data_IF_368160030717
#
_entry.id   IF_368160030717
#
_cell.length_a   1.000
_cell.length_b   1.000
_cell.length_c   1.000
_cell.angle_alpha   90.00
_cell.angle_beta   90.00
_cell.angle_gamma   90.00
#
_symmetry.space_group_name_H-M   'P 1'
#
loop_
_entity.id
_entity.type
_entity.pdbx_description
1 polymer ?
#
# COMPACT_ATOMS: atom_id res chain seq x y z
N UNK A 1 26.46 11.86 -9.60
CA UNK A 1 26.59 12.38 -7.83
C UNK A 1 27.44 11.57 -7.13
N UNK A 2 28.12 12.50 -5.75
CA UNK A 2 28.83 11.04 -5.36
C UNK A 2 28.19 11.45 -3.33
N UNK A 3 27.17 12.69 -3.17
CA UNK A 3 27.43 13.20 -1.98
C UNK A 3 26.38 14.51 -2.09
N UNK A 4 25.63 14.85 -0.70
CA UNK A 4 24.60 15.76 -0.55
C UNK A 4 24.73 17.03 -1.38
N UNK A 5 25.73 17.55 -1.70
CA UNK A 5 26.22 18.98 -1.66
C UNK A 5 25.82 18.73 -3.46
N UNK A 6 26.61 17.43 -4.17
CA UNK A 6 26.63 17.32 -5.68
C UNK A 6 25.28 17.32 -5.74
N UNK A 7 24.39 16.72 -5.20
CA UNK A 7 22.74 16.52 -5.76
C UNK A 7 22.36 17.77 -5.16
N UNK A 8 22.63 18.29 -4.10
CA UNK A 8 21.91 19.97 -4.51
C UNK A 8 22.43 21.12 -5.40
N UNK A 9 23.97 20.95 -5.77
CA UNK A 9 24.31 21.24 -7.28
C UNK A 9 23.37 21.25 -8.42
N UNK A 10 22.85 20.10 -8.58
CA UNK A 10 22.31 19.47 -9.43
C UNK A 10 20.59 20.22 -9.69
N UNK A 11 20.08 20.44 -8.21
CA UNK A 11 19.22 20.83 -7.96
C UNK A 11 18.88 22.00 -8.10
N UNK A 12 20.05 23.05 -8.09
CA UNK A 12 20.55 24.31 -8.71
C UNK A 12 20.41 24.52 -10.66
N UNK A 13 20.47 23.47 -10.85
CA UNK A 13 20.47 23.73 -12.39
C UNK A 13 19.12 22.98 -12.58
N UNK A 14 18.58 22.09 -12.31
CA UNK A 14 17.16 21.93 -12.52
C UNK A 14 16.51 22.78 -11.70
N UNK A 15 16.38 23.48 -10.84
CA UNK A 15 15.08 25.22 -10.75
C UNK A 15 15.37 25.77 -11.71
N UNK A 16 16.59 26.28 -11.99
CA UNK A 16 16.83 27.04 -13.44
C UNK A 16 15.56 26.44 -14.53
N UNK A 17 15.88 25.22 -14.88
CA UNK A 17 14.95 24.70 -16.11
C UNK A 17 13.63 24.90 -15.67
N UNK A 18 13.29 24.07 -14.43
CA UNK A 18 11.82 24.56 -14.10
C UNK A 18 11.33 25.83 -13.90
N UNK A 19 12.38 26.80 -14.03
CA UNK A 19 12.04 28.29 -13.86
C UNK A 19 11.10 29.19 -15.60
N UNK A 20 11.85 28.03 -16.25
CA UNK A 20 11.53 28.41 -17.46
C UNK A 20 10.11 27.90 -18.19
N UNK A 21 9.29 26.66 -17.32
CA UNK A 21 8.37 26.22 -17.48
C UNK A 21 7.69 24.41 -17.38
N UNK A 22 7.37 24.36 -17.44
CA UNK A 22 7.13 22.94 -17.11
C UNK A 22 7.21 22.06 -18.93
N UNK A 23 7.27 22.69 -19.84
CA UNK A 23 7.23 22.36 -20.96
C UNK A 23 8.79 22.30 -21.35
N UNK A 24 9.58 23.45 -21.10
CA UNK A 24 11.20 22.96 -21.30
C UNK A 24 11.63 22.11 -20.47
N UNK A 25 11.27 21.90 -18.72
CA UNK A 25 11.70 20.65 -18.04
C UNK A 25 11.13 19.13 -18.46
N UNK A 26 10.31 19.09 -18.42
CA UNK A 26 9.46 17.78 -19.23
C UNK A 26 10.20 17.45 -20.79
N UNK A 27 10.99 18.42 -21.45
CA UNK A 27 11.41 18.09 -22.38
C UNK A 27 12.70 17.89 -22.30
N UNK A 28 13.38 18.56 -21.80
CA UNK A 28 14.86 18.47 -21.32
C UNK A 28 14.98 16.90 -20.92
N UNK A 29 14.51 16.73 -19.79
CA UNK A 29 14.52 14.69 -19.26
C UNK A 29 14.02 14.28 -20.24
N UNK A 30 12.67 14.41 -20.81
CA UNK A 30 12.60 13.65 -21.91
C UNK A 30 13.73 13.00 -23.06
N UNK A 31 14.13 14.07 -23.00
CA UNK A 31 15.73 14.05 -24.42
C UNK A 31 17.01 13.34 -23.60
N UNK A 32 17.29 13.52 -22.22
CA UNK A 32 18.59 12.76 -21.51
C UNK A 32 18.26 11.50 -21.15
N UNK A 33 16.44 11.21 -21.31
CA UNK A 33 15.85 9.23 -20.95
C UNK A 33 16.45 8.90 -22.23
N UNK A 34 16.18 9.42 -23.60
CA UNK A 34 16.21 8.68 -25.08
C UNK A 34 17.79 8.88 -25.31
N UNK A 35 18.49 9.97 -25.01
CA UNK A 35 19.66 10.27 -25.16
C UNK A 35 20.62 9.00 -24.20
N UNK A 36 20.47 8.91 -23.68
CA UNK A 36 21.11 7.65 -22.13
C UNK A 36 20.16 6.41 -22.36
N UNK A 37 19.54 6.08 -23.46
CA UNK A 37 18.50 4.98 -23.62
C UNK A 37 18.23 4.36 -22.03
N UNK A 38 17.70 5.30 -21.20
CA UNK A 38 17.42 4.72 -20.13
C UNK A 38 16.01 3.73 -19.97
N UNK A 39 15.43 3.96 -20.97
CA UNK A 39 14.05 3.43 -20.91
C UNK A 39 13.68 3.31 -22.83
N UNK A 40 12.34 2.86 -23.41
CA UNK A 40 12.52 3.19 -24.35
C UNK A 40 11.32 4.35 -24.25
N UNK A 41 11.48 5.39 -25.56
CA UNK A 41 10.98 6.77 -25.99
C UNK A 41 10.19 6.74 -25.50
N UNK A 42 8.75 5.80 -25.87
CA UNK A 42 7.46 5.91 -25.21
C UNK A 42 7.00 5.92 -23.37
N UNK A 43 8.37 4.99 -23.01
CA UNK A 43 8.12 4.69 -21.27
C UNK A 43 8.72 6.44 -20.38
N UNK A 44 9.68 6.67 -21.60
CA UNK A 44 10.45 8.00 -20.84
C UNK A 44 9.63 9.06 -21.09
N UNK A 45 8.76 9.57 -22.54
CA UNK A 45 7.81 10.44 -22.67
C UNK A 45 6.60 10.18 -21.25
N UNK A 46 6.12 9.14 -21.60
CA UNK A 46 5.05 8.58 -20.42
C UNK A 46 5.05 9.11 -18.97
N UNK A 47 6.22 8.37 -18.86
CA UNK A 47 6.56 8.89 -17.44
C UNK A 47 6.74 10.25 -16.77
N UNK A 48 7.65 10.76 -17.54
CA UNK A 48 8.07 12.16 -17.30
C UNK A 48 6.96 13.61 -17.68
N UNK A 49 6.17 13.35 -18.49
CA UNK A 49 4.84 13.78 -18.81
C UNK A 49 3.93 13.92 -17.67
N UNK A 50 3.74 12.90 -17.15
CA UNK A 50 3.16 12.88 -15.72
C UNK A 50 3.82 13.63 -14.48
N UNK A 51 5.02 12.92 -13.72
CA UNK A 51 5.51 13.20 -12.82
C UNK A 51 6.45 14.64 -12.74
N UNK A 52 7.09 14.78 -14.39
CA UNK A 52 8.28 15.75 -14.25
C UNK A 52 7.06 17.37 -13.64
N UNK A 53 6.26 17.73 -13.89
CA UNK A 53 5.30 18.67 -13.70
C UNK A 53 5.64 19.17 -12.02
N UNK A 54 4.85 18.09 -11.05
CA UNK A 54 5.46 17.97 -9.86
C UNK A 54 7.09 17.87 -9.37
N UNK A 55 7.66 17.52 -9.80
CA UNK A 55 9.08 17.73 -9.66
C UNK A 55 9.60 19.43 -9.89
N UNK A 56 9.15 19.66 -11.06
CA UNK A 56 9.29 20.89 -11.53
C UNK A 56 8.30 22.09 -10.54
N UNK A 57 7.24 21.59 -10.02
CA UNK A 57 6.69 22.60 -8.84
C UNK A 57 7.38 22.60 -7.74
N UNK A 58 8.23 21.89 -6.92
CA UNK A 58 8.60 21.63 -6.15
C UNK A 58 10.12 22.40 -6.41
N UNK A 59 10.58 22.21 -7.20
CA UNK A 59 11.96 23.35 -7.56
C UNK A 59 11.88 24.41 -7.57
N UNK A 60 10.51 25.03 -8.04
CA UNK A 60 10.21 26.47 -7.89
C UNK A 60 9.79 26.94 -6.33
N UNK A 61 9.09 26.06 -5.52
CA UNK A 61 8.69 26.42 -4.36
C UNK A 61 9.76 26.42 -3.02
N UNK A 62 11.05 25.92 -3.29
CA UNK A 62 11.67 25.63 -2.48
C UNK A 62 13.27 25.88 -2.53
N UNK A 63 13.98 26.41 -1.38
CA UNK A 63 15.39 26.26 -1.63
C UNK A 63 16.55 25.50 -1.95
N UNK A 64 16.74 25.26 -2.92
CA UNK A 64 17.71 23.90 -3.36
C UNK A 64 18.86 24.01 -2.86
N UNK A 65 19.50 24.93 -2.36
CA UNK A 65 20.46 25.31 -1.62
C UNK A 65 20.51 24.43 -0.26
N UNK A 66 19.79 25.26 0.62
CA UNK A 66 19.93 24.88 1.90
C UNK A 66 18.38 24.92 2.81
N UNK A 67 17.48 24.51 2.02
CA UNK A 67 16.41 23.97 2.16
C UNK A 67 16.44 22.27 2.77
N UNK A 68 15.70 22.26 3.39
CA UNK A 68 15.02 21.39 4.50
C UNK A 68 14.28 19.93 3.12
N UNK A 69 13.60 20.72 2.51
CA UNK A 69 13.18 19.91 1.62
C UNK A 69 14.12 19.64 0.16
N UNK A 70 15.15 20.22 -0.40
CA UNK A 70 16.01 20.10 -1.19
C UNK A 70 16.48 18.39 -0.63
N UNK A 71 16.93 18.25 0.77
CA UNK A 71 17.58 17.04 1.17
C UNK A 71 16.26 15.87 0.70
N UNK A 72 15.58 16.40 1.48
CA UNK A 72 14.43 15.54 0.91
C UNK A 72 14.15 15.09 -0.43
N UNK A 73 14.21 15.99 -1.35
CA UNK A 73 13.84 15.37 -2.79
C UNK A 73 15.40 14.62 -3.36
N UNK A 74 16.56 15.30 -2.50
CA UNK A 74 17.62 14.45 -2.86
C UNK A 74 17.72 12.85 -2.24
N UNK A 75 17.03 12.71 -1.34
CA UNK A 75 16.99 11.32 -1.07
C UNK A 75 16.18 10.69 -2.05
N UNK A 76 14.85 10.96 -2.44
CA UNK A 76 13.87 10.34 -2.97
C UNK A 76 14.18 10.26 -5.22
N UNK A 77 15.00 11.40 -5.00
CA UNK A 77 15.43 11.46 -6.80
C UNK A 77 16.57 10.25 -6.91
N UNK A 78 17.39 10.54 -6.07
CA UNK A 78 19.18 10.12 -5.78
C UNK A 78 19.53 9.08 -4.84
N UNK A 79 18.64 8.75 -3.92
CA UNK A 79 19.42 8.37 -2.75
C UNK A 79 20.45 9.02 -1.96
N UNK A 80 20.75 10.31 -2.17
CA UNK A 80 21.68 11.44 -1.76
C UNK A 80 20.99 11.56 -0.15
N UNK A 81 21.91 12.46 0.82
CA UNK A 81 21.08 13.14 1.64
C UNK A 81 20.35 12.55 2.86
N UNK A 82 20.60 11.02 3.01
CA UNK A 82 19.90 10.23 3.72
C UNK A 82 20.27 10.36 5.51
N UNK A 83 19.71 11.23 6.25
CA UNK A 83 20.64 11.05 7.76
C UNK A 83 20.82 9.81 8.97
N UNK A 84 19.49 9.37 8.82
CA UNK A 84 18.80 7.99 9.51
C UNK A 84 18.32 8.47 10.57
N UNK A 85 18.38 9.92 11.12
CA UNK A 85 17.68 10.50 12.02
C UNK A 85 16.62 11.50 12.04
N UNK A 86 15.41 11.07 12.86
CA UNK A 86 14.32 12.44 12.84
C UNK A 86 14.73 13.56 12.92
N UNK A 87 13.78 14.43 12.69
CA UNK A 87 13.51 15.76 12.84
C UNK A 87 13.17 15.56 14.56
N UNK A 88 13.75 16.33 15.78
CA UNK A 88 12.97 16.14 16.58
C UNK A 88 11.61 16.78 16.89
N UNK A 89 10.31 15.81 17.26
CA UNK A 89 9.38 16.28 17.26
C UNK A 89 8.34 15.68 18.26
N UNK A 90 7.90 16.45 19.46
CA UNK A 90 6.91 15.55 20.87
C UNK A 90 5.38 15.81 19.88
N UNK A 91 5.14 14.39 18.91
CA UNK A 91 3.62 14.26 18.76
C UNK A 91 2.55 14.92 20.19
N UNK A 92 1.62 15.48 19.90
CA UNK A 92 0.86 16.02 20.97
C UNK A 92 -0.27 14.84 21.27
N UNK A 93 0.08 14.10 22.10
CA UNK A 93 -0.84 12.73 22.36
C UNK A 93 -1.94 12.90 23.74
N UNK A 94 -3.30 12.49 23.84
CA UNK A 94 -3.62 12.45 24.90
C UNK A 94 -2.92 11.91 25.97
N UNK A 95 -3.10 11.86 27.47
CA UNK A 95 -2.53 11.43 28.68
C UNK A 95 -2.92 10.22 28.58
N UNK A 96 -2.25 8.62 29.43
CA UNK A 96 -2.76 7.59 29.51
C UNK A 96 -4.26 7.62 30.27
N UNK A 97 -5.02 6.54 30.32
CA UNK A 97 -6.05 6.49 31.49
C UNK A 97 -5.69 6.61 32.35
N UNK A 98 -6.46 7.06 33.34
CA UNK A 98 -5.28 7.03 35.06
C UNK A 98 -5.90 5.44 35.48
N UNK A 99 -7.14 4.62 35.19
CA UNK A 99 -7.16 3.18 35.44
C UNK A 99 -6.66 2.18 34.57
N UNK A 100 -5.43 1.85 34.71
CA UNK A 100 -4.82 0.90 33.33
C UNK A 100 -5.85 -0.36 33.37
N UNK A 101 -6.04 -0.01 31.90
CA UNK A 101 -7.00 -0.93 31.46
C UNK A 101 -6.89 -2.50 31.81
N UNK A 102 -7.83 -2.89 32.61
CA UNK A 102 -7.66 -4.41 33.30
C UNK A 102 -7.19 -5.34 31.76
N UNK A 103 -5.97 -5.86 32.01
CA UNK A 103 -5.33 -7.13 31.02
C UNK A 103 -6.82 -8.14 31.78
N UNK A 104 -7.53 -8.26 30.75
CA UNK A 104 -9.04 -9.36 30.87
C UNK A 104 -7.70 -10.78 31.48
N UNK A 105 -7.65 -10.97 32.75
CA UNK A 105 -6.89 -12.49 33.06
C UNK A 105 -7.51 -13.73 32.33
N UNK A 106 -7.29 -14.21 31.48
CA UNK A 106 -7.66 -15.07 30.74
C UNK A 106 -8.91 -16.20 31.63
N UNK A 107 -9.58 -16.30 32.18
CA UNK A 107 -10.96 -16.70 32.77
C UNK A 107 -11.87 -17.07 32.16
N UNK A 108 -12.25 -16.73 30.87
CA UNK A 108 -12.81 -16.96 29.74
C UNK A 108 -13.04 -18.87 29.26
N UNK A 109 -13.84 -19.29 29.11
CA UNK A 109 -14.10 -20.29 28.23
C UNK A 109 -13.33 -19.61 26.83
N UNK A 110 -12.35 -20.07 26.07
CA UNK A 110 -11.80 -19.93 24.96
C UNK A 110 -13.19 -20.21 24.10
N UNK A 111 -12.88 -19.24 23.21
CA UNK A 111 -14.26 -19.04 21.92
C UNK A 111 -13.30 -19.46 20.79
N UNK A 112 -14.01 -20.10 20.36
CA UNK A 112 -13.48 -20.84 18.47
C UNK A 112 -13.00 -19.59 18.27
N UNK A 113 -11.99 -19.52 17.22
CA UNK A 113 -11.28 -18.44 16.65
C UNK A 113 -11.94 -18.76 15.24
N UNK A 114 -11.71 -17.29 14.70
CA UNK A 114 -12.42 -16.96 13.25
C UNK A 114 -11.50 -16.42 12.43
N UNK A 115 -11.71 -16.64 11.27
CA UNK A 115 -10.71 -16.69 9.94
C UNK A 115 -11.05 -15.49 9.22
N UNK A 116 -9.71 -14.68 8.88
CA UNK A 116 -10.00 -13.23 7.99
C UNK A 116 -8.68 -13.86 6.92
N UNK A 117 -8.81 -12.96 5.91
CA UNK A 117 -8.23 -13.00 5.10
C UNK A 117 -8.04 -11.32 4.40
N UNK A 118 -6.26 -11.56 4.00
CA UNK A 118 -5.74 -10.49 3.77
C UNK A 118 -5.02 -10.37 1.92
N UNK A 119 -5.38 -9.62 1.41
CA UNK A 119 -5.30 -9.36 -0.26
C UNK A 119 -4.42 -7.94 0.01
N UNK A 120 -3.32 -7.92 -1.46
CA UNK A 120 -2.58 -6.85 -1.64
C UNK A 120 -2.45 -6.50 -2.98
N UNK A 121 -1.84 -5.62 -3.29
CA UNK A 121 -0.77 -5.19 -4.43
C UNK A 121 -1.43 -5.93 -5.54
N UNK A 122 -2.75 -5.74 -6.26
CA UNK A 122 -3.88 -6.74 -7.29
C UNK A 122 -2.83 -6.17 -8.54
N UNK A 123 -3.01 -5.21 -8.93
CA UNK A 123 -2.59 -4.36 -9.95
C UNK A 123 -3.18 -5.45 -11.44
N UNK A 124 -4.25 -4.77 -11.25
CA UNK A 124 -5.35 -5.90 -12.38
C UNK A 124 -4.78 -4.96 -13.88
N UNK A 125 -4.32 -5.64 -14.28
CA UNK A 125 -3.63 -5.86 -16.26
C UNK A 125 -5.29 -5.72 -16.27
N UNK A 126 -5.97 -4.80 -16.73
CA UNK A 126 -6.76 -4.84 -18.40
C UNK A 126 -6.84 -5.02 -19.31
N UNK A 127 -5.55 -4.17 -19.78
CA UNK A 127 -4.58 -4.38 -21.35
C UNK A 127 -3.86 -5.73 -21.22
N UNK A 128 -3.93 -6.54 -20.16
CA UNK A 128 -3.35 -7.82 -20.25
C UNK A 128 -4.37 -8.45 -21.64
N UNK A 129 -3.07 -9.06 -22.77
CA UNK A 129 -3.59 -9.65 -23.71
C UNK A 129 -2.91 -11.00 -24.05
N UNK A 130 -3.90 -12.15 -23.77
CA UNK A 130 -3.79 -13.69 -23.88
C UNK A 130 -2.73 -13.52 -25.31
N UNK A 131 -1.84 -14.18 -24.95
CA UNK A 131 -0.52 -14.56 -26.27
C UNK A 131 -0.20 -13.39 -27.13
N UNK A 132 -0.26 -12.33 -26.41
CA UNK A 132 1.01 -11.34 -26.54
C UNK A 132 2.44 -11.96 -25.89
N UNK A 133 3.70 -10.96 -26.78
CA UNK A 133 4.78 -11.06 -25.27
C UNK A 133 5.09 -11.00 -24.06
N UNK A 134 5.15 -12.47 -23.34
CA UNK A 134 5.60 -11.83 -22.31
C UNK A 134 7.22 -11.35 -21.63
N UNK A 135 8.14 -11.62 -22.99
CA UNK A 135 9.62 -11.32 -23.17
C UNK A 135 9.84 -10.27 -23.54
N UNK A 136 8.98 -8.94 -23.38
CA UNK A 136 9.12 -7.48 -23.90
C UNK A 136 10.55 -6.51 -23.13
N UNK A 137 11.09 -5.84 -24.07
CA UNK A 137 11.99 -4.88 -23.28
C UNK A 137 11.42 -3.29 -22.12
N UNK A 138 10.04 -3.61 -22.30
CA UNK A 138 9.44 -2.25 -21.16
C UNK A 138 8.77 -2.61 -20.08
N UNK A 139 8.71 -1.76 -18.82
CA UNK A 139 9.14 -2.34 -17.53
C UNK A 139 7.74 -3.16 -17.32
N UNK A 140 6.70 -3.43 -18.35
CA UNK A 140 5.62 -4.33 -18.10
C UNK A 140 5.34 -5.10 -19.44
N UNK A 141 5.14 -6.06 -19.68
CA UNK A 141 4.54 -6.87 -20.66
C UNK A 141 3.42 -7.42 -21.03
N UNK A 142 3.15 -8.54 -21.45
CA UNK A 142 1.82 -8.74 -21.54
C UNK A 142 0.50 -8.34 -22.24
N UNK A 143 1.10 -7.18 -23.17
CA UNK A 143 0.14 -6.22 -23.72
C UNK A 143 0.65 -6.12 -25.50
N UNK A 144 -0.20 -5.37 -26.35
CA UNK A 144 -0.22 -5.55 -27.53
C UNK A 144 0.41 -3.83 -27.82
N UNK A 145 1.45 -3.77 -27.84
CA UNK A 145 2.08 -2.20 -27.86
C UNK A 145 2.20 -1.79 -29.21
N UNK A 146 1.82 -0.50 -29.96
CA UNK A 146 2.23 -0.15 -31.22
C UNK A 146 3.32 -0.57 -31.82
N UNK A 147 4.22 0.27 -30.93
CA UNK A 147 5.95 -0.05 -31.58
C UNK A 147 6.40 -1.68 -31.40
N UNK A 148 5.26 -2.65 -31.09
CA UNK A 148 5.68 -3.94 -30.79
C UNK A 148 5.24 -5.10 -32.12
N UNK A 149 6.52 -5.11 -33.05
CA UNK A 149 6.61 -5.38 -34.62
C UNK A 149 7.32 -7.00 -34.58
N UNK A 150 7.68 -7.24 -33.13
CA UNK A 150 8.60 -8.87 -33.34
C UNK A 150 7.74 -9.77 -32.92
N UNK A 151 8.49 -10.78 -33.94
CA UNK A 151 7.14 -12.22 -33.46
C UNK A 151 7.20 -12.65 -32.04
N UNK A 152 6.21 -13.00 -31.89
CA UNK A 152 5.88 -13.44 -29.85
C UNK A 152 6.71 -14.71 -30.06
N UNK A 153 7.39 -14.55 -29.15
CA UNK A 153 9.03 -15.96 -28.78
C UNK A 153 8.04 -16.31 -27.28
N UNK A 154 7.29 -15.73 -26.76
CA UNK A 154 6.86 -16.36 -25.04
C UNK A 154 5.63 -15.95 -25.00
N UNK A 155 4.32 -16.55 -25.44
CA UNK A 155 3.40 -15.76 -25.72
C UNK A 155 2.17 -15.99 -23.86
N UNK A 156 1.74 -14.91 -23.51
CA UNK A 156 1.59 -14.43 -22.89
C UNK A 156 0.53 -15.51 -22.14
N UNK A 157 1.02 -16.15 -21.13
CA UNK A 157 -0.28 -17.31 -20.54
C UNK A 157 -2.07 -16.16 -19.94
N UNK A 158 -3.12 -17.68 -19.90
CA UNK A 158 -4.19 -17.25 -19.39
C UNK A 158 -4.37 -16.09 -17.68
N UNK A 159 -3.58 -16.97 -16.85
CA UNK A 159 -3.34 -16.38 -15.98
C UNK A 159 -2.33 -16.04 -15.24
N UNK A 160 -1.88 -15.21 -16.02
CA UNK A 160 -0.37 -14.81 -16.03
C UNK A 160 1.41 -14.84 -16.08
N UNK A 161 2.27 -13.90 -15.76
CA UNK A 161 3.13 -14.01 -16.36
C UNK A 161 4.48 -13.31 -15.07
N UNK A 162 5.47 -13.79 -14.62
CA UNK A 162 6.30 -13.11 -13.78
C UNK A 162 6.98 -11.94 -14.53
N UNK A 163 6.99 -11.47 -15.59
CA UNK A 163 6.62 -10.02 -16.34
C UNK A 163 5.86 -9.39 -16.54
N UNK A 164 4.55 -9.47 -16.17
CA UNK A 164 3.25 -9.31 -16.69
C UNK A 164 2.55 -8.71 -14.96
N UNK A 165 1.57 -7.71 -15.22
CA UNK A 165 0.17 -7.42 -14.12
C UNK A 165 -0.65 -8.74 -13.74
N UNK A 166 -1.58 -9.06 -13.04
CA UNK A 166 -2.58 -9.71 -12.55
C UNK A 166 -3.67 -9.54 -14.74
N UNK A 167 -4.07 -10.24 -14.87
CA UNK A 167 -4.83 -10.06 -15.99
C UNK A 167 -6.01 -10.47 -15.02
N UNK A 168 -7.48 -10.26 -15.58
CA UNK A 168 -8.62 -10.42 -14.83
C UNK A 168 -9.09 -11.40 -14.38
N UNK A 169 -8.65 -12.80 -15.19
CA UNK A 169 -9.27 -14.66 -14.57
C UNK A 169 -8.10 -14.66 -13.58
N UNK A 170 -6.74 -14.05 -13.02
CA UNK A 170 -6.07 -14.56 -12.22
C UNK A 170 -6.74 -13.73 -11.01
N UNK A 171 -7.12 -12.63 -11.20
CA UNK A 171 -7.72 -11.91 -9.75
C UNK A 171 -9.35 -12.37 -9.54
N UNK A 172 -9.88 -12.91 -10.81
CA UNK A 172 -11.36 -13.57 -10.16
C UNK A 172 -10.90 -14.99 -9.66
N UNK A 173 -10.37 -15.60 -10.25
CA UNK A 173 -9.58 -16.82 -9.45
C UNK A 173 -9.47 -16.40 -7.53
N UNK A 174 -9.03 -15.69 -7.74
CA UNK A 174 -7.99 -15.31 -6.25
C UNK A 174 -9.99 -14.86 -5.39
N UNK A 175 -10.32 -14.38 -6.07
CA UNK A 175 -11.46 -13.87 -5.39
C UNK A 175 -12.69 -15.08 -5.31
N UNK A 176 -12.70 -16.06 -6.02
CA UNK A 176 -13.61 -17.05 -5.88
C UNK A 176 -12.95 -18.30 -4.61
N UNK A 177 -11.51 -18.48 -4.68
CA UNK A 177 -11.13 -18.92 -3.77
C UNK A 177 -11.04 -18.29 -2.35
N UNK A 178 -11.43 -17.19 -2.32
CA UNK A 178 -11.81 -16.38 -1.09
C UNK A 178 -12.69 -17.23 -0.57
N UNK A 179 -13.98 -16.58 -1.34
CA UNK A 179 -15.16 -16.87 -1.37
C UNK A 179 -15.65 -18.62 -0.27
N UNK A 180 -14.47 -19.18 -1.12
CA UNK A 180 -14.73 -20.57 -0.51
C UNK A 180 -14.13 -20.96 0.97
N UNK A 181 -13.61 -20.15 1.26
CA UNK A 181 -13.00 -19.88 3.03
C UNK A 181 -13.92 -19.39 3.17
N UNK A 182 -15.09 -18.80 3.05
CA UNK A 182 -15.79 -17.64 4.06
C UNK A 182 -15.03 -17.23 4.96
N UNK A 183 -13.87 -16.38 4.92
CA UNK A 183 -13.42 -15.43 6.23
C UNK A 183 -14.47 -14.14 6.70
N UNK A 184 -14.51 -14.49 8.12
CA UNK A 184 -15.26 -12.68 9.02
C UNK A 184 -15.41 -12.19 8.22
N UNK A 185 -14.30 -11.40 7.37
CA UNK A 185 -14.35 -10.13 6.45
C UNK A 185 -13.07 -10.12 5.65
N UNK A 186 -12.21 -9.39 4.77
CA UNK A 186 -11.18 -9.11 4.08
C UNK A 186 -10.84 -7.67 4.62
N UNK A 187 -9.43 -7.88 4.10
CA UNK A 187 -8.66 -6.72 4.41
C UNK A 187 -8.18 -6.80 3.09
N UNK A 188 -8.03 -5.48 2.63
CA UNK A 188 -7.69 -4.97 1.29
C UNK A 188 -6.56 -3.76 1.24
N UNK A 189 -5.06 -3.92 1.14
CA UNK A 189 -4.35 -3.10 1.31
C UNK A 189 -4.03 -2.21 0.05
N UNK A 190 -4.82 -2.94 -0.94
CA UNK A 190 -4.44 -1.39 -2.04
C UNK A 190 -3.57 -2.16 -3.36
N UNK A 191 -3.18 -0.71 -4.26
CA UNK A 191 -2.44 -1.45 -5.84
C UNK A 191 -3.53 -2.07 -6.33
N UNK A 192 -4.38 -1.19 -6.86
CA UNK A 192 -5.70 -1.82 -7.79
C UNK A 192 -5.23 -1.82 -9.43
N UNK A 193 -4.16 -0.57 -9.40
CA UNK A 193 -3.93 -0.17 -11.16
C UNK A 193 -2.50 -0.71 -11.15
N UNK A 194 -2.49 -1.21 -12.19
CA UNK A 194 -1.18 -1.85 -13.21
C UNK A 194 0.15 -1.05 -12.86
N UNK A 195 0.91 -1.83 -13.19
CA UNK A 195 2.72 -1.27 -13.10
C UNK A 195 3.08 -0.72 -14.52
N UNK A 196 1.98 -0.62 -15.64
CA UNK A 196 2.42 0.33 -16.92
C UNK A 196 1.66 2.00 -16.63
N UNK A 197 2.86 2.18 -15.63
CA UNK A 197 2.34 3.78 -15.25
C UNK A 197 2.43 4.79 -16.10
N UNK A 198 3.65 4.40 -17.09
CA UNK A 198 3.98 5.58 -18.34
C UNK A 198 2.53 5.65 -19.03
N UNK A 199 1.35 4.88 -19.21
CA UNK A 199 -0.03 4.99 -19.85
C UNK A 199 -0.80 5.05 -19.19
N UNK A 200 -1.15 5.56 -18.07
CA UNK A 200 -1.72 5.31 -16.88
C UNK A 200 -2.29 6.82 -16.35
N UNK A 201 -3.50 7.45 -16.45
CA UNK A 201 -4.08 8.08 -16.29
C UNK A 201 -5.17 8.35 -15.43
N UNK A 202 -6.04 9.47 -15.48
CA UNK A 202 -7.08 9.60 -14.18
C UNK A 202 -8.23 8.74 -14.72
N UNK A 203 -8.36 9.04 -15.74
CA UNK A 203 -9.55 8.02 -17.20
C UNK A 203 -9.44 6.43 -16.66
N UNK A 204 -8.64 5.85 -16.75
CA UNK A 204 -8.00 4.60 -16.74
C UNK A 204 -7.96 4.23 -15.39
N UNK A 205 -7.13 5.48 -14.09
CA UNK A 205 -7.49 4.64 -12.76
C UNK A 205 -8.81 4.46 -12.16
N UNK A 206 -9.45 5.87 -12.56
CA UNK A 206 -11.01 5.56 -11.91
C UNK A 206 -11.58 4.69 -12.91
N UNK A 207 -11.41 4.29 -13.52
CA UNK A 207 -12.13 3.12 -14.22
C UNK A 207 -11.74 2.03 -13.84
N UNK A 208 -10.68 1.64 -13.15
CA UNK A 208 -9.94 0.49 -12.16
C UNK A 208 -10.51 0.57 -11.05
N UNK A 209 -10.53 1.52 -10.31
CA UNK A 209 -10.69 1.73 -9.21
C UNK A 209 -12.35 1.26 -8.89
N UNK A 210 -13.17 2.00 -9.89
CA UNK A 210 -14.77 1.90 -9.63
C UNK A 210 -14.71 0.21 -10.37
N UNK A 211 -14.10 -0.40 -11.34
CA UNK A 211 -14.73 -1.59 -12.06
C UNK A 211 -14.41 -2.82 -10.83
N UNK A 212 -12.80 -2.34 -10.27
CA UNK A 212 -12.16 -3.46 -8.87
C UNK A 212 -13.25 -3.46 -7.96
N UNK A 213 -14.00 -2.00 -7.66
CA UNK A 213 -14.48 -1.98 -6.47
C UNK A 213 -16.42 -2.72 -6.78
N UNK A 214 -16.43 -2.81 -7.90
CA UNK A 214 -17.28 -3.58 -8.06
C UNK A 214 -17.62 -4.93 -8.81
N UNK A 215 -15.89 -5.25 -9.40
CA UNK A 215 -15.58 -6.75 -8.74
C UNK A 215 -15.68 -7.67 -7.33
N UNK A 216 -15.48 -6.74 -6.20
CA UNK A 216 -14.95 -7.09 -5.31
C UNK A 216 -17.06 -7.27 -4.62
N UNK A 217 -17.42 -6.24 -4.52
CA UNK A 217 -18.77 -6.77 -3.78
C UNK A 217 -19.67 -7.59 -5.12
N UNK A 218 -19.19 -7.88 -6.14
CA UNK A 218 -19.84 -8.79 -6.85
C UNK A 218 -19.80 -10.49 -6.64
N UNK A 219 -17.99 -10.29 -6.06
CA UNK A 219 -17.68 -11.66 -6.30
C UNK A 219 -17.41 -12.32 -4.54
N UNK A 220 -16.71 -11.15 -3.79
CA UNK A 220 -16.72 -11.18 -1.77
C UNK A 220 -18.06 -11.17 -1.41
N UNK A 221 -18.43 -12.20 -0.56
CA UNK A 221 -19.91 -12.58 0.38
C UNK A 221 -19.46 -11.91 1.44
N UNK A 222 -18.10 -11.76 1.79
CA UNK A 222 -17.93 -11.27 3.07
C UNK A 222 -17.56 -9.82 2.81
N UNK A 223 -17.10 -8.64 4.16
CA UNK A 223 -17.06 -7.31 4.33
C UNK A 223 -16.04 -6.82 3.67
N UNK A 224 -15.71 -6.12 3.04
CA UNK A 224 -14.02 -5.76 3.45
C UNK A 224 -13.73 -4.30 3.88
N UNK A 225 -12.78 -4.73 4.10
CA UNK A 225 -12.05 -3.01 4.52
C UNK A 225 -10.71 -2.55 3.71
N UNK A 226 -11.10 -2.12 2.50
CA UNK A 226 -9.61 -1.24 2.09
C UNK A 226 -9.27 -0.41 2.63
N UNK A 227 -8.00 -0.19 1.76
CA UNK A 227 -6.60 0.84 2.35
C UNK A 227 -6.19 1.38 0.76
N UNK A 228 -5.77 2.62 0.66
CA UNK A 228 -5.00 3.33 -0.61
C UNK A 228 -3.80 2.87 -0.24
N UNK A 229 -3.63 2.54 -2.20
CA UNK A 229 -2.00 1.91 -2.62
C UNK A 229 -1.30 3.29 -3.19
N UNK A 230 -0.27 3.29 -3.51
CA UNK A 230 0.40 4.50 -4.05
C UNK A 230 0.23 4.16 -5.73
N UNK A 231 -0.21 3.43 -6.74
CA UNK A 231 -0.60 2.95 -7.71
C UNK A 231 -1.81 3.53 -7.88
N UNK A 232 -2.84 3.97 -6.87
CA UNK A 232 -4.19 4.41 -7.44
C UNK A 232 -4.28 5.53 -7.71
N UNK A 233 -3.41 6.17 -7.89
CA UNK A 233 -3.88 7.87 -8.37
C UNK A 233 -3.18 7.77 -9.26
N UNK A 234 -3.36 8.78 -10.37
CA UNK A 234 -2.53 9.56 -11.59
C UNK A 234 -1.90 10.97 -11.55
N UNK A 235 -0.95 11.23 -11.62
CA UNK A 235 0.40 10.14 -12.07
C UNK A 235 1.06 9.11 -10.74
N UNK A 236 1.29 7.96 -10.81
CA UNK A 236 1.69 7.28 -9.37
C UNK A 236 2.45 8.00 -8.51
N UNK A 237 1.69 7.25 -7.30
CA UNK A 237 2.26 8.14 -6.09
C UNK A 237 1.85 9.73 -5.63
N UNK A 238 0.91 10.07 -6.53
CA UNK A 238 0.41 11.30 -6.29
C UNK A 238 -0.41 11.69 -5.74
N UNK A 239 -0.22 12.01 -4.57
CA UNK A 239 -0.96 12.84 -3.10
C UNK A 239 -0.30 13.69 -2.56
N UNK A 240 -1.02 15.09 -3.05
CA UNK A 240 -1.18 16.58 -2.61
C UNK A 240 -0.98 16.87 -1.48
N UNK A 241 -0.18 17.57 -0.91
CA UNK A 241 -0.40 18.25 0.19
C UNK A 241 -1.88 19.22 0.61
N UNK A 242 -2.44 18.76 1.33
CA UNK A 242 -3.64 20.09 1.40
C UNK A 242 -2.95 21.82 1.70
N UNK A 243 -1.72 21.81 1.66
CA UNK A 243 -0.49 23.04 1.93
C UNK A 243 -0.71 23.44 0.15
N UNK A 244 -0.44 22.28 -0.55
CA UNK A 244 0.01 22.65 -2.07
C UNK A 244 -0.89 23.70 -3.04
N UNK A 245 -0.19 24.43 -3.83
CA UNK A 245 -1.11 25.20 -4.53
C UNK A 245 -2.03 24.46 -5.03
N UNK A 246 -2.18 23.18 -5.51
CA UNK A 246 -3.08 22.05 -5.99
C UNK A 246 -3.58 21.49 -5.10
N UNK A 247 -3.55 21.48 -3.77
CA UNK A 247 -4.10 20.71 -3.20
C UNK A 247 -5.77 19.73 -2.90
N UNK A 248 -5.99 20.22 -4.15
CA UNK A 248 -7.27 19.02 -4.59
C UNK A 248 -7.17 18.21 -5.40
N UNK A 249 -5.89 17.96 -5.88
CA UNK A 249 -5.51 17.24 -7.16
C UNK A 249 -5.54 15.05 -6.53
N UNK A 250 -6.18 15.00 -5.42
CA UNK A 250 -5.92 13.84 -5.07
C UNK A 250 -7.99 13.24 -4.53
N UNK A 251 -8.51 14.43 -4.59
CA UNK A 251 -9.85 14.55 -3.76
C UNK A 251 -10.88 13.37 -5.07
N UNK A 252 -10.80 13.31 -6.22
CA UNK A 252 -10.99 12.47 -6.89
C UNK A 252 -10.88 10.86 -6.80
N UNK A 253 -9.83 10.72 -6.09
CA UNK A 253 -9.43 9.06 -5.91
C UNK A 253 -10.46 8.66 -4.50
N UNK A 254 -10.04 10.19 -3.83
CA UNK A 254 -11.10 9.51 -1.98
C UNK A 254 -12.49 9.71 -2.15
N UNK A 255 -13.82 10.31 -3.18
CA UNK A 255 -14.54 10.39 -3.69
C UNK A 255 -15.17 8.57 -4.38
N UNK A 256 -14.21 8.45 -5.52
CA UNK A 256 -14.58 7.09 -6.08
C UNK A 256 -14.79 6.34 -4.62
N UNK A 257 -13.62 6.25 -4.40
CA UNK A 257 -13.10 5.15 -3.07
C UNK A 257 -14.43 5.68 -2.08
N UNK A 258 -14.66 6.42 -1.19
CA UNK A 258 -15.89 6.56 -0.27
C UNK A 258 -17.30 5.76 -1.38
N UNK A 259 -17.47 6.49 -2.77
CA UNK A 259 -18.99 5.61 -2.87
C UNK A 259 -18.76 4.38 -2.92
N UNK A 260 -17.47 3.41 -3.77
CA UNK A 260 -17.21 2.00 -4.05
C UNK A 260 -17.39 1.11 -2.97
N UNK A 261 -16.87 2.16 -0.86
CA UNK A 261 -16.31 1.37 -0.16
C UNK A 261 -17.74 1.45 1.13
N UNK A 262 -18.57 2.36 0.75
CA UNK A 262 -19.72 2.73 1.50
C UNK A 262 -20.42 1.55 1.94
N UNK A 263 -20.64 0.60 1.28
CA UNK A 263 -21.66 -0.56 0.94
C UNK A 263 -20.51 -1.78 2.70
N UNK A 264 -19.20 -1.51 2.98
CA UNK A 264 -18.77 -2.33 3.50
C UNK A 264 -18.78 -1.74 4.99
N UNK A 265 -17.67 -0.44 5.05
CA UNK A 265 -17.62 0.19 5.81
C UNK A 265 -18.45 1.21 6.61
N UNK A 266 -19.82 1.25 5.99
CA UNK A 266 -20.93 2.17 6.67
C UNK A 266 -20.63 4.08 6.32
N UNK A 267 -21.69 4.53 6.28
CA UNK A 267 -21.62 6.00 5.82
C UNK A 267 -20.71 6.55 6.43
N UNK A 268 -20.43 6.63 7.78
CA UNK A 268 -19.33 7.67 8.63
C UNK A 268 -18.08 7.32 8.10
N UNK A 269 -17.55 6.14 8.15
CA UNK A 269 -16.14 5.71 7.74
C UNK A 269 -16.40 6.17 6.08
N UNK A 270 -17.22 6.31 5.25
CA UNK A 270 -17.23 6.65 4.08
C UNK A 270 -16.77 8.14 3.98
N UNK A 271 -17.60 8.68 5.00
CA UNK A 271 -17.09 10.58 5.37
C UNK A 271 -16.16 10.79 5.26
N UNK A 272 -15.23 9.55 6.14
CA UNK A 272 -13.62 9.85 6.68
C UNK A 272 -12.78 9.45 5.93
N UNK A 273 -13.41 8.31 4.93
CA UNK A 273 -12.13 8.59 3.06
C UNK A 273 -12.44 9.68 2.13
N UNK A 274 -13.51 10.39 2.51
CA UNK A 274 -13.86 11.77 1.54
C UNK A 274 -13.25 12.80 2.37
N UNK A 275 -13.21 13.27 3.72
CA UNK A 275 -12.60 13.88 4.63
C UNK A 275 -11.15 14.10 5.47
N UNK A 276 -11.01 12.82 5.36
CA UNK A 276 -9.66 12.87 6.63
C UNK A 276 -8.70 12.14 5.24
N UNK A 277 -8.47 12.59 4.37
CA UNK A 277 -7.33 12.00 2.76
C UNK A 277 -7.36 10.79 2.82
N UNK A 278 -8.37 10.13 2.79
CA UNK A 278 -8.58 8.69 2.05
C UNK A 278 -8.39 7.62 3.55
N UNK A 279 -8.13 8.09 4.81
CA UNK A 279 -7.94 7.19 6.11
C UNK A 279 -9.65 7.47 6.61
N UNK A 280 -9.97 6.50 6.94
CA UNK A 280 -11.01 5.86 7.92
C UNK A 280 -10.71 5.14 9.15
N UNK A 281 -12.15 4.94 10.16
CA UNK A 281 -12.08 4.04 11.30
C UNK A 281 -13.51 3.43 11.29
N UNK A 282 -13.44 2.66 11.09
CA UNK A 282 -15.23 1.41 11.02
C UNK A 282 -14.95 0.47 12.40
N UNK A 283 -15.89 -0.01 12.97
CA UNK A 283 -16.13 -0.72 13.95
C UNK A 283 -16.83 -2.46 13.04
N UNK A 284 -15.37 -3.12 13.31
CA UNK A 284 -16.12 -4.42 12.48
C UNK A 284 -17.81 -4.82 13.92
N UNK A 285 -18.38 -5.34 12.56
CA UNK A 285 -19.93 -5.85 13.23
C UNK A 285 -20.03 -6.67 14.39
N UNK A 286 -20.80 -6.91 15.49
CA UNK A 286 -20.61 -8.38 16.09
C UNK A 286 -19.48 -8.41 16.79
N UNK A 287 -18.44 -7.67 17.13
CA UNK A 287 -17.22 -7.30 17.35
C UNK A 287 -16.66 -6.08 18.52
N UNK A 288 -15.82 -6.34 19.04
CA UNK A 288 -15.35 -5.06 19.90
C UNK A 288 -13.54 -4.62 18.93
N UNK A 289 -13.56 -5.32 17.66
CA UNK A 289 -12.38 -4.78 16.88
C UNK A 289 -12.53 -3.39 16.08
N UNK A 290 -12.18 -2.74 15.86
CA UNK A 290 -11.92 -2.00 15.14
C UNK A 290 -11.05 -1.74 13.76
N UNK A 291 -11.57 -1.24 12.68
CA UNK A 291 -10.32 -1.43 11.79
C UNK A 291 -10.02 0.42 11.56
N UNK A 292 -8.84 0.26 11.64
CA UNK A 292 -7.98 1.94 11.44
C UNK A 292 -7.43 2.22 10.12
N UNK A 293 -8.17 1.97 8.83
CA UNK A 293 -7.38 2.01 7.44
C UNK A 293 -7.07 3.24 7.00
N UNK A 294 -5.59 3.77 7.31
CA UNK A 294 -4.77 5.21 6.79
C UNK A 294 -3.92 5.07 5.57
N UNK A 295 -3.73 6.16 5.12
CA UNK A 295 -3.29 7.01 4.06
C UNK A 295 -2.04 7.05 4.07
N UNK A 296 -1.00 6.15 4.08
CA UNK A 296 0.43 6.00 4.20
C UNK A 296 1.09 6.55 3.02
N UNK A 297 0.40 7.18 2.00
CA UNK A 297 1.14 7.61 0.69
C UNK A 297 1.20 8.98 0.89
N UNK A 298 0.90 10.11 2.22
CA UNK A 298 1.16 10.91 2.76
C UNK A 298 2.74 10.85 3.66
N UNK A 299 3.08 9.56 3.73
CA UNK A 299 4.73 9.65 4.29
C UNK A 299 5.66 8.90 3.50
N UNK A 300 5.03 8.57 2.03
CA UNK A 300 5.79 7.77 1.41
C UNK A 300 6.79 8.20 0.45
N UNK A 301 8.24 8.35 0.37
CA UNK A 301 9.34 9.02 -0.16
C UNK A 301 9.08 9.39 -1.44
N UNK A 302 8.66 8.56 -2.33
CA UNK A 302 7.94 8.83 -3.93
C UNK A 302 6.96 9.53 -4.09
N UNK A 303 5.85 10.04 -3.17
CA UNK A 303 5.47 11.18 -3.46
C UNK A 303 6.00 12.28 -3.25
N UNK A 304 6.00 13.04 -4.65
CA UNK A 304 6.96 14.15 -5.04
C UNK A 304 6.47 15.38 -3.92
N UNK A 305 5.22 15.16 -4.32
CA UNK A 305 4.22 16.52 -3.45
C UNK A 305 4.35 16.78 -1.64
N UNK A 306 5.18 15.97 -1.03
CA UNK A 306 5.62 16.03 0.02
C UNK A 306 7.03 16.76 0.07
N UNK A 307 7.97 17.62 -1.37
CA UNK A 307 8.99 18.11 -1.14
C UNK A 307 8.87 19.88 -1.69
N UNK A 308 7.11 20.25 -1.80
CA UNK A 308 6.92 21.14 -2.29
C UNK A 308 7.06 22.67 -1.27
N UNK A 309 7.63 22.22 0.10
CA UNK A 309 7.67 23.81 1.13
C UNK A 309 9.14 23.17 1.55
N UNK A 310 9.75 24.39 2.42
CA UNK A 310 11.06 24.20 3.34
C UNK A 310 10.11 24.36 4.47
N UNK A 311 9.27 24.62 5.14
CA UNK A 311 8.33 24.66 6.04
C UNK A 311 8.25 23.23 6.75
N UNK A 312 8.11 23.19 8.03
CA UNK A 312 8.09 22.15 8.39
C UNK A 312 6.63 21.26 9.20
N UNK A 313 6.25 20.01 7.85
CA UNK A 313 4.91 19.95 8.24
C UNK A 313 5.10 18.32 8.67
N UNK A 314 5.06 18.28 10.34
CA UNK A 314 5.72 16.61 11.24
C UNK A 314 4.24 16.16 10.50
N UNK A 315 3.12 16.59 9.99
CA UNK A 315 1.84 15.43 9.74
C UNK A 315 0.85 15.97 8.27
N UNK A 316 1.64 15.70 7.32
CA UNK A 316 0.91 16.15 6.09
C UNK A 316 -0.17 15.37 6.41
N UNK A 317 -1.30 16.63 6.17
CA UNK A 317 -2.65 15.99 5.90
C UNK A 317 -3.32 15.63 7.27
N UNK A 318 -2.97 15.61 8.21
CA UNK A 318 -3.50 15.38 9.54
C UNK A 318 -3.54 13.63 9.67
N UNK A 319 -2.85 13.02 8.86
CA UNK A 319 -3.32 11.54 8.79
C UNK A 319 -2.64 11.07 10.75
N UNK A 320 -1.47 11.85 10.75
CA UNK A 320 -1.19 11.12 12.22
C UNK A 320 -2.48 11.76 13.40
N UNK A 321 -2.51 12.79 13.14
CA UNK A 321 -3.51 13.50 14.03
C UNK A 321 -5.49 12.75 14.15
N UNK A 322 -5.34 12.09 13.19
CA UNK A 322 -6.63 11.55 12.62
C UNK A 322 -5.97 10.29 13.58
N UNK A 323 -5.19 9.56 13.22
CA UNK A 323 -4.84 7.97 14.14
C UNK A 323 -5.09 8.16 15.67
N UNK A 324 -4.51 9.38 16.08
CA UNK A 324 -4.41 9.60 17.45
C UNK A 324 -5.48 9.44 18.16
N UNK A 325 -6.54 10.49 17.79
CA UNK A 325 -7.87 10.29 17.84
C UNK A 325 -8.25 9.25 17.52
N UNK A 326 -8.78 8.61 16.77
CA UNK A 326 -9.35 7.55 16.54
C UNK A 326 -9.01 5.98 17.72
N UNK A 327 -8.03 6.36 18.22
CA UNK A 327 -6.89 5.23 18.48
C UNK A 327 -7.75 6.07 19.81
N UNK A 328 -7.34 6.73 20.54
CA UNK A 328 -8.16 7.51 21.34
C UNK A 328 -9.61 7.31 22.25
N UNK A 329 -10.47 7.69 20.73
CA UNK A 329 -12.15 7.07 20.62
C UNK A 329 -12.30 5.48 20.97
N UNK A 330 -11.44 4.56 20.39
CA UNK A 330 -11.07 3.19 20.75
C UNK A 330 -10.62 2.82 22.23
N UNK A 331 -9.59 3.66 22.41
CA UNK A 331 -9.26 3.13 24.00
C UNK A 331 -10.60 3.36 25.02
N UNK A 332 -11.38 4.55 24.75
CA UNK A 332 -11.90 5.45 25.66
C UNK A 332 -13.90 3.98 25.87
N UNK A 333 -13.76 3.22 24.50
CA UNK A 333 -14.47 2.02 24.23
C UNK A 333 -14.54 1.21 24.52
N UNK A 334 -12.81 0.85 25.03
CA UNK A 334 -12.65 -0.34 25.23
C UNK A 334 -12.53 -1.49 24.17
N UNK A 335 -12.41 -0.65 22.57
CA UNK A 335 -12.02 -1.75 21.59
C UNK A 335 -10.83 -1.84 21.70
N UNK A 336 -10.26 -2.98 20.57
CA UNK A 336 -9.03 -3.07 20.40
C UNK A 336 -9.16 -2.76 18.53
N UNK A 337 -8.01 -2.04 17.94
CA UNK A 337 -7.40 -1.72 17.16
C UNK A 337 -6.73 -2.47 16.26
N UNK A 338 -7.29 -2.59 14.82
CA UNK A 338 -6.25 -3.17 13.66
C UNK A 338 -5.88 -2.28 12.98
N UNK A 339 -4.37 -1.84 12.83
CA UNK A 339 -4.32 -0.81 11.94
C UNK A 339 -3.89 -1.38 10.61
N UNK A 340 -4.82 -1.00 9.36
CA UNK A 340 -4.36 -1.31 7.75
C UNK A 340 -3.77 0.16 6.98
N UNK A 341 -3.04 0.30 5.76
CA UNK A 341 -2.52 0.80 5.12
C UNK A 341 -1.58 0.01 3.86
N UNK A 342 -1.35 0.69 3.39
CA UNK A 342 -0.22 -0.03 2.24
C UNK A 342 1.28 -0.56 2.46
N UNK A 343 1.88 1.19 2.88
CA UNK A 343 3.12 1.18 2.95
C UNK A 343 3.46 0.91 4.54
N UNK A 344 4.31 -0.20 4.67
CA UNK A 344 4.88 -0.75 6.27
C UNK A 344 5.59 -0.03 6.75
N UNK A 345 5.16 0.96 7.83
CA UNK A 345 6.16 1.70 8.67
C UNK A 345 7.46 0.78 8.67
N UNK A 346 8.70 2.06 9.09
CA UNK A 346 9.81 1.44 9.80
C UNK A 346 10.42 0.69 8.60
N UNK A 347 10.32 0.53 7.48
CA UNK A 347 10.74 0.32 6.13
C UNK A 347 11.30 1.18 5.27
N UNK A 348 12.55 1.31 4.64
CA UNK A 348 13.22 2.51 3.36
C UNK A 348 12.03 3.12 3.03
N UNK A 349 10.78 2.65 2.08
CA UNK A 349 10.20 3.73 1.03
C UNK A 349 9.73 4.74 1.92
N UNK A 350 9.44 4.18 3.88
CA UNK A 350 8.44 5.63 4.37
C UNK A 350 9.34 6.68 5.29
N UNK A 351 8.63 8.12 5.07
CA UNK A 351 9.66 8.82 5.53
C UNK A 351 10.17 8.30 7.34
N UNK A 352 11.23 9.26 7.75
CA UNK A 352 11.73 8.92 9.03
C UNK A 352 11.08 9.30 10.16
N UNK A 353 10.93 10.51 9.79
CA UNK A 353 9.82 11.79 10.75
C UNK A 353 8.79 10.73 10.92
N UNK A 354 8.18 10.97 9.98
CA UNK A 354 6.63 9.99 9.99
C UNK A 354 6.63 8.36 10.73
N UNK A 355 7.33 7.79 10.53
CA UNK A 355 7.53 6.17 11.19
C UNK A 355 8.56 6.89 12.16
N UNK A 356 9.02 7.48 13.40
CA UNK A 356 9.28 8.36 14.29
C UNK A 356 7.61 8.52 15.12
N UNK A 357 7.27 9.47 14.38
CA UNK A 357 5.95 10.37 14.81
C UNK A 357 5.10 9.00 15.14
N UNK A 358 4.80 8.16 14.75
CA UNK A 358 3.88 6.92 14.33
C UNK A 358 4.16 6.16 15.82
N UNK A 359 5.71 5.94 15.32
CA UNK A 359 6.29 5.40 17.22
C UNK A 359 5.86 5.63 18.38
N UNK A 360 5.95 7.11 18.56
CA UNK A 360 5.33 7.76 19.58
C UNK A 360 3.83 7.37 19.94
N UNK A 361 2.78 7.50 18.68
CA UNK A 361 1.60 7.38 18.77
C UNK A 361 1.36 5.80 19.40
N UNK A 362 2.33 4.97 18.70
CA UNK A 362 2.20 3.48 19.05
C UNK A 362 2.51 3.12 20.57
N UNK A 363 3.30 3.35 20.71
CA UNK A 363 3.95 3.54 22.03
C UNK A 363 2.67 3.65 23.06
N UNK A 364 2.28 4.94 22.98
CA UNK A 364 1.14 5.45 23.64
C UNK A 364 -0.29 4.85 23.70
N UNK A 365 -0.20 4.09 22.36
CA UNK A 365 -1.48 3.34 22.18
C UNK A 365 -1.46 1.80 22.75
N UNK A 366 -0.25 1.13 22.76
CA UNK A 366 0.18 -0.27 22.37
C UNK A 366 -0.42 -1.68 23.25
N UNK A 367 -1.36 -0.98 24.39
CA UNK A 367 -2.60 -1.80 24.88
C UNK A 367 -4.25 -1.40 24.00
N UNK A 368 -4.21 -0.90 23.38
CA UNK A 368 -5.26 -0.46 22.11
C UNK A 368 -5.04 -1.33 20.93
N UNK A 369 -3.83 -1.04 20.30
CA UNK A 369 -3.18 -1.71 19.50
C UNK A 369 -3.14 -3.19 19.53
N UNK A 370 -4.03 -3.89 18.34
CA UNK A 370 -3.99 -5.15 18.34
C UNK A 370 -2.73 -5.74 17.13
N UNK A 371 -2.26 -5.37 16.40
CA UNK A 371 -1.81 -5.55 15.39
C UNK A 371 -1.51 -4.38 14.05
N UNK A 372 -0.69 -4.83 13.09
CA UNK A 372 -0.87 -4.31 11.85
C UNK A 372 -0.95 -5.12 10.21
N UNK A 373 -1.85 -4.37 9.28
CA UNK A 373 -1.87 -5.09 8.38
C UNK A 373 -1.31 -4.35 7.12
N UNK A 374 -0.06 -4.54 6.22
CA UNK A 374 0.02 -3.77 5.30
C UNK A 374 0.74 -4.88 3.65
N UNK A 375 1.11 -4.28 2.66
CA UNK A 375 1.31 -4.61 1.52
C UNK A 375 2.58 -4.06 0.85
N UNK A 376 2.63 -3.72 -0.24
CA UNK A 376 4.11 -2.66 -1.00
C UNK A 376 5.02 -3.30 -1.61
N UNK A 377 5.21 -4.24 -0.12
CA UNK A 377 6.79 -5.18 -0.89
C UNK A 377 6.79 -5.71 -1.73
N UNK A 378 5.60 -6.35 -2.03
CA UNK A 378 5.13 -7.78 -2.94
C UNK A 378 5.69 -8.87 -1.87
N UNK A 379 5.57 -8.74 -0.77
CA UNK A 379 6.80 -10.15 -0.04
C UNK A 379 6.31 -10.63 1.35
N UNK A 380 5.63 -12.05 1.48
CA UNK A 380 5.62 -12.40 2.70
C UNK A 380 6.38 -11.91 3.87
N UNK A 381 6.55 -10.82 3.94
CA UNK A 381 6.90 -10.10 5.75
C UNK A 381 6.13 -9.84 6.67
N UNK A 382 7.09 -9.92 8.06
CA UNK A 382 6.41 -9.80 9.07
C UNK A 382 7.49 -8.84 9.75
N UNK A 383 6.99 -7.63 11.14
CA UNK A 383 7.91 -6.75 11.76
C UNK A 383 7.50 -7.15 12.79
N UNK A 384 8.38 -6.54 13.70
CA UNK A 384 8.29 -6.70 15.49
C UNK A 384 8.65 -4.83 15.83
N UNK A 385 7.63 -4.22 16.46
CA UNK A 385 7.67 -3.24 16.86
C UNK A 385 8.17 -3.51 18.54
N UNK A 386 9.06 -2.56 19.10
CA UNK A 386 9.26 -2.64 20.23
C UNK A 386 9.15 -1.06 21.16
N UNK A 387 9.40 -1.41 22.38
CA UNK A 387 8.75 -0.07 23.21
C UNK A 387 10.59 0.53 23.27
N UNK A 388 11.54 -0.72 23.62
CA UNK A 388 13.26 -0.51 23.49
C UNK A 388 13.64 -0.96 22.25
N UNK A 389 13.63 -0.28 21.21
CA UNK A 389 14.44 -0.92 19.91
C UNK A 389 16.21 -1.61 20.04
N UNK A 390 16.50 -0.61 21.29
CA UNK A 390 17.95 -0.99 21.43
C UNK A 390 18.18 -2.58 22.55
N UNK A 391 17.01 -3.23 22.92
CA UNK A 391 16.94 -4.11 23.58
C UNK A 391 16.16 -5.40 23.57
N UNK A 392 15.78 -5.83 22.28
CA UNK A 392 15.35 -6.40 21.71
C UNK A 392 14.71 -7.92 22.30
N UNK A 393 13.33 -8.04 23.05
CA UNK A 393 13.04 -9.03 23.58
C UNK A 393 11.68 -8.98 23.46
N UNK A 394 11.32 -10.38 24.55
CA UNK A 394 10.22 -11.01 24.02
C UNK A 394 9.18 -9.92 24.94
N UNK A 395 9.14 -9.54 25.63
CA UNK A 395 8.97 -8.96 26.95
C UNK A 395 8.75 -7.12 26.76
N UNK A 396 9.40 -6.64 25.37
CA UNK A 396 9.68 -5.56 25.16
C UNK A 396 8.72 -5.11 23.59
N UNK A 397 8.68 -6.53 23.12
CA UNK A 397 7.94 -6.80 22.01
C UNK A 397 6.15 -5.88 22.05
N UNK A 398 5.85 -4.78 21.38
CA UNK A 398 4.19 -4.26 21.61
C UNK A 398 3.55 -4.03 20.64
N UNK A 399 3.95 -4.32 19.45
CA UNK A 399 3.09 -5.08 18.11
C UNK A 399 3.99 -5.76 17.47
N UNK A 400 3.05 -6.92 16.55
CA UNK A 400 3.40 -7.22 15.53
C UNK A 400 2.80 -6.96 14.25
N UNK A 401 3.41 -6.56 12.69
CA UNK A 401 3.25 -6.02 11.89
C UNK A 401 3.17 -6.85 11.02
N UNK A 402 1.90 -7.25 9.91
CA UNK A 402 1.97 -8.41 8.69
C UNK A 402 2.19 -7.88 7.39
N UNK A 403 2.80 -7.91 6.39
CA UNK A 403 2.88 -7.62 4.96
C UNK A 403 2.58 -8.54 4.49
N UNK A 404 1.30 -8.67 3.80
CA UNK A 404 1.30 -9.50 2.38
C UNK A 404 1.45 -9.76 1.68
N UNK A 405 1.93 -10.69 0.92
CA UNK A 405 2.51 -10.92 -0.07
C UNK A 405 1.87 -10.45 -1.85
N UNK A 406 1.95 -10.17 -2.81
CA UNK A 406 1.23 -9.73 -3.84
C UNK A 406 0.56 -10.66 -4.73
N UNK A 407 -0.88 -9.93 -5.44
CA UNK A 407 -1.40 -11.10 -6.11
C UNK A 407 -1.00 -10.85 -7.21
N UNK A 408 -0.15 -9.80 -7.56
CA UNK A 408 0.50 -9.69 -9.19
C UNK A 408 1.90 -10.07 -9.23
N UNK A 409 1.99 -11.35 -10.35
CA UNK A 409 3.35 -12.82 -10.30
C UNK A 409 4.31 -11.67 -10.56
N UNK A 410 4.35 -10.22 -10.64
CA UNK A 410 5.82 -9.94 -10.67
C UNK A 410 6.46 -10.04 -10.06
N UNK A 411 6.41 -10.05 -8.69
CA UNK A 411 7.17 -10.49 -7.62
C UNK A 411 7.04 -12.18 -6.96
N UNK A 412 6.58 -13.09 -7.74
CA UNK A 412 6.34 -14.56 -7.45
C UNK A 412 4.98 -15.17 -7.63
N UNK A 413 4.85 -16.31 -6.87
CA UNK A 413 3.53 -16.53 -6.95
C UNK A 413 2.23 -15.24 -6.47
N UNK A 414 1.33 -15.26 -7.52
CA UNK A 414 0.26 -14.96 -6.76
C UNK A 414 0.00 -15.32 -5.57
N UNK A 415 -0.35 -14.78 -4.44
CA UNK A 415 -0.47 -15.09 -2.66
C UNK A 415 -1.28 -14.09 -2.31
N UNK A 416 -1.90 -14.50 -1.19
CA UNK A 416 -2.98 -13.93 -0.19
C UNK A 416 -2.98 -14.32 1.51
N UNK A 417 -3.24 -14.06 2.33
CA UNK A 417 -2.86 -14.42 4.13
C UNK A 417 -4.25 -14.90 4.29
N UNK A 418 -4.19 -15.91 4.79
CA UNK A 418 -5.26 -16.24 5.66
C UNK A 418 -5.02 -16.27 7.60
N UNK A 419 -5.16 -16.03 7.99
CA UNK A 419 -5.03 -15.81 9.79
C UNK A 419 -6.07 -16.47 10.27
N UNK A 420 -5.97 -16.88 11.57
CA UNK A 420 -6.37 -17.29 13.05
C UNK A 420 -6.95 -16.43 14.11
N UNK A 421 -7.28 -15.44 14.58
CA UNK A 421 -8.08 -14.10 15.25
C UNK A 421 -8.44 -15.12 16.60
N UNK A 422 -7.32 -14.68 17.48
CA UNK A 422 -8.28 -14.68 19.12
C UNK A 422 -9.92 -14.26 19.02
N UNK A 423 -10.92 -14.11 19.60
CA UNK A 423 -12.14 -13.82 19.15
C UNK A 423 -12.15 -12.35 20.56
N UNK A 424 -11.54 -12.62 21.56
CA UNK A 424 -11.50 -12.05 22.62
C UNK A 424 -10.28 -10.77 22.79
N UNK A 425 -9.29 -11.14 22.32
CA UNK A 425 -7.79 -10.40 22.33
C UNK A 425 -8.00 -9.85 20.68
N UNK A 426 -8.30 -10.62 19.56
CA UNK A 426 -7.89 -9.79 18.35
C UNK A 426 -6.38 -10.00 18.09
N UNK A 427 -5.85 -11.17 18.82
CA UNK A 427 -4.58 -10.96 18.42
C UNK A 427 -4.59 -12.05 16.94
N UNK A 428 -3.08 -12.14 16.29
CA UNK A 428 -2.95 -13.61 15.91
C UNK A 428 -2.44 -14.17 16.49
N UNK A 429 -3.03 -15.71 15.75
CA UNK A 429 -2.96 -17.31 16.60
C UNK A 429 -2.12 -17.89 15.15
N UNK A 430 -2.86 -18.07 14.06
CA UNK A 430 -1.88 -18.73 13.13
C UNK A 430 -1.96 -17.70 11.93
N UNK A 431 -1.25 -17.86 11.00
CA UNK A 431 -0.55 -17.25 9.37
C UNK A 431 -0.53 -18.09 9.03
N UNK A 432 -1.55 -18.26 7.42
CA UNK A 432 -1.20 -19.30 6.51
C UNK A 432 -0.94 -18.28 5.27
N UNK A 433 -0.06 -18.35 4.27
CA UNK A 433 0.03 -18.17 2.64
C UNK A 433 -0.84 -18.88 1.85
N UNK A 434 -1.71 -18.29 1.09
CA UNK A 434 -2.31 -19.25 0.15
C UNK A 434 -1.50 -18.52 -1.24
N UNK A 435 -0.80 -19.54 -2.10
CA UNK A 435 -0.86 -19.25 -3.38
C UNK A 435 -0.90 -19.81 -4.54
N UNK A 436 -0.83 -19.36 -5.49
CA UNK A 436 -1.64 -19.69 -6.98
C UNK A 436 -0.70 -20.24 -7.64
N UNK A 437 -0.23 -21.21 -8.14
CA UNK A 437 0.79 -21.99 -9.13
C UNK A 437 0.02 -21.72 -10.24
N UNK A 438 0.87 -21.39 -11.01
CA UNK A 438 0.55 -21.27 -13.01
C UNK A 438 1.30 -22.94 -13.21
N UNK A 439 -0.05 -23.17 -13.76
CA UNK A 439 -0.23 -24.78 -14.75
C UNK A 439 -0.66 -24.51 -15.86
N UNK A 440 -0.12 -23.59 -17.00
CA UNK A 440 -0.35 -23.51 -18.41
C UNK A 440 -1.89 -23.04 -18.88
N UNK A 441 -2.82 -23.59 -18.22
CA UNK A 441 -4.09 -23.12 -18.22
C UNK A 441 -4.97 -23.07 -17.38
N UNK A 442 -4.61 -23.49 -16.22
CA UNK A 442 -5.41 -23.33 -15.10
C UNK A 442 -4.70 -22.56 -13.78
N UNK A 443 -5.27 -21.75 -13.29
CA UNK A 443 -4.54 -20.94 -11.79
C UNK A 443 -5.03 -21.94 -10.75
N UNK A 444 -4.69 -22.74 -9.72
CA UNK A 444 -4.95 -23.19 -8.34
C UNK A 444 -4.20 -23.19 -6.96
N UNK A 445 -5.00 -22.65 -6.08
CA UNK A 445 -4.73 -22.25 -4.87
C UNK A 445 -4.36 -22.69 -3.91
N UNK A 446 -3.44 -22.66 -3.23
CA UNK A 446 -3.06 -23.55 -2.25
C UNK A 446 -2.66 -23.87 -0.78
N UNK A 447 -2.21 -24.01 0.17
CA UNK A 447 -1.32 -23.70 1.37
C UNK A 447 -0.12 -24.37 1.14
N UNK A 448 1.08 -23.84 1.33
CA UNK A 448 2.37 -24.57 1.94
C UNK A 448 2.64 -25.79 1.92
N UNK A 449 1.24 -26.74 2.87
CA UNK A 449 1.29 -27.88 3.48
C UNK A 449 0.41 -28.92 2.13
N UNK A 450 -0.19 -28.09 1.33
CA UNK A 450 -1.10 -29.07 0.81
C UNK A 450 -0.84 -29.06 -0.72
N UNK A 451 -0.77 -30.12 -2.03
CA UNK A 451 -0.44 -30.34 -3.15
C UNK A 451 -1.67 -30.06 -4.15
N UNK A 452 -1.50 -29.33 -5.47
CA UNK A 452 -2.68 -29.27 -6.42
C UNK A 452 -2.57 -30.97 -7.12
N UNK A 453 -3.87 -31.22 -7.28
CA UNK A 453 -3.79 -32.63 -8.18
C UNK A 453 -5.06 -31.73 -9.49
N UNK A 454 -4.05 -32.24 -10.37
CA UNK A 454 -4.85 -31.81 -12.05
C UNK A 454 -6.22 -32.67 -12.19
N UNK A 455 -7.20 -32.54 -10.91
CA UNK A 455 -8.37 -33.52 -11.24
C UNK A 455 -9.24 -32.88 -10.46
N UNK A 456 -9.17 -31.70 -10.04
CA UNK A 456 -10.26 -31.12 -8.72
C UNK A 456 -10.50 -29.67 -9.48
N UNK A 457 -11.50 -29.34 -8.82
CA UNK A 457 -12.15 -28.04 -9.33
C UNK A 457 -11.36 -27.61 -8.47
N UNK A 458 -11.35 -25.90 -8.33
CA UNK A 458 -10.59 -24.88 -7.27
C UNK A 458 -11.53 -25.13 -6.38
N UNK A 459 -10.88 -25.91 -5.31
CA UNK A 459 -11.71 -26.07 -3.61
C UNK A 459 -10.32 -26.19 -3.24
N UNK A 460 -9.46 -24.93 -2.24
CA UNK A 460 -9.29 -24.95 -1.22
C UNK A 460 -9.67 -25.73 -0.40
N UNK A 461 -8.57 -27.48 -0.51
CA UNK A 461 -8.30 -28.57 0.98
C UNK A 461 -7.78 -27.67 2.12
N UNK A 462 -8.42 -27.33 3.06
CA UNK A 462 -8.09 -26.82 4.43
C UNK A 462 -8.40 -27.94 4.98
N UNK A 463 -7.47 -28.70 5.43
CA UNK A 463 -7.26 -29.63 6.67
C UNK A 463 -6.20 -28.79 7.85
N UNK A 464 -7.46 -28.95 8.78
CA UNK A 464 -6.81 -28.35 9.90
C UNK A 464 -6.58 -29.82 10.77
N UNK A 465 -5.19 -29.75 11.20
CA UNK A 465 -4.66 -30.77 11.63
C UNK A 465 -4.51 -30.19 12.99
N UNK A 466 -5.53 -29.97 13.81
CA UNK A 466 -5.64 -29.99 15.15
C UNK A 466 -5.15 -30.91 15.76
N UNK A 467 -3.68 -31.34 15.98
CA UNK A 467 -3.11 -32.57 16.80
C UNK A 467 -2.96 -32.06 18.03
N UNK A 468 -3.92 -32.03 19.12
CA UNK A 468 -4.44 -31.80 20.33
C UNK A 468 -3.90 -32.88 20.89
N UNK A 469 -2.50 -33.64 21.15
CA UNK A 469 -1.89 -34.53 22.02
C UNK A 469 -1.06 -33.74 23.58
N UNK A 470 -2.40 -33.92 24.11
CA UNK A 470 -1.07 -33.83 25.76
C UNK A 470 -0.60 -32.40 26.35
#
# INVERSE_FOLDING_TARGET
>A
MRDCDSCRNVLVELQKLAQLGDDPFVSGFIGICDDLKLADPDVCNGTLTGTGPIIAHDLRQINVTSGRASAGLCTALFGFCSTNTSTPFDFPLPPPPQEPTRRNTCLRKRREPFQIVHISDVHIDREYTVGSEANCTKPLCCRNFADQNGLVTIPAPPFGDATCDTPIPLADSMLEAINAIDPKFVIFTGDIVEGATWLVNETSVTRDLESFNAQLLDKIQSPVYPALGNHDSAPVNAFARSTSMTANDSQWVFDIQSLGWVQWIGDEASQQVKHDSGSYSSLVPGTNLRILAINTQYWYKQNFWLYDSDEFQPDPNGVLAFIAEQLEVAEQAGQKVWVTGHIPLGKEDNMEDQSNYYDQILQRFKDTIAGHFFGHSHKDEFFIAYSDYSNQTADNAVSSVSVAPALTPTSGNPAFKLYDVDPDTFGLMDIRVVFGKFLLAICCWQTTHQPCSKHVRPTISVKADLDTTL
#
